data_IF_470057076395
#
_entry.id   IF_470057076395
#
_cell.length_a   1.000
_cell.length_b   1.000
_cell.length_c   1.000
_cell.angle_alpha   90.00
_cell.angle_beta   90.00
_cell.angle_gamma   90.00
#
_symmetry.space_group_name_H-M   'P 1'
#
loop_
_entity.id
_entity.type
_entity.pdbx_description
1 polymer ?
#
# COMPACT_ATOMS: atom_id res chain seq x y z
N UNK A 1 -21.07 51.69 -57.78
CA UNK A 1 -20.25 51.71 -56.41
C UNK A 1 -20.82 50.20 -56.03
N UNK A 2 -19.99 49.15 -55.98
CA UNK A 2 -20.53 48.03 -55.20
C UNK A 2 -19.93 47.28 -54.10
N UNK A 3 -20.45 47.53 -53.08
CA UNK A 3 -19.47 46.98 -51.69
C UNK A 3 -19.77 45.24 -51.78
N UNK A 4 -18.48 44.87 -51.81
CA UNK A 4 -18.76 43.07 -51.68
C UNK A 4 -18.58 42.96 -50.51
N UNK A 5 -19.18 42.03 -49.40
CA UNK A 5 -19.16 41.80 -48.47
C UNK A 5 -18.68 40.06 -48.45
N UNK A 6 -16.94 40.58 -47.80
CA UNK A 6 -16.14 39.32 -47.26
C UNK A 6 -16.67 38.67 -45.99
N UNK A 7 -17.92 37.64 -46.56
CA UNK A 7 -18.06 36.77 -45.38
C UNK A 7 -16.71 35.88 -45.50
N UNK A 8 -15.93 35.96 -44.42
CA UNK A 8 -14.84 35.35 -43.59
C UNK A 8 -15.65 33.48 -43.18
N UNK A 9 -15.50 32.67 -43.58
CA UNK A 9 -15.46 31.89 -42.88
C UNK A 9 -14.98 31.43 -41.31
N UNK A 10 -16.10 31.25 -40.59
CA UNK A 10 -15.94 31.09 -38.88
C UNK A 10 -14.73 29.78 -38.48
N UNK A 11 -13.94 29.76 -38.10
CA UNK A 11 -12.82 28.81 -38.09
C UNK A 11 -13.14 27.48 -37.24
N UNK A 12 -13.39 26.39 -38.21
CA UNK A 12 -13.91 25.22 -37.14
C UNK A 12 -13.34 24.84 -36.92
N UNK A 13 -11.70 25.01 -36.77
CA UNK A 13 -10.39 24.85 -35.62
C UNK A 13 -10.54 25.18 -34.30
N UNK A 14 -11.46 26.47 -34.35
CA UNK A 14 -11.55 26.88 -32.67
C UNK A 14 -12.22 26.23 -32.06
N UNK A 15 -13.59 25.85 -32.62
CA UNK A 15 -14.50 24.89 -31.70
C UNK A 15 -13.90 23.79 -31.29
N UNK A 16 -12.75 22.72 -32.23
CA UNK A 16 -12.50 21.69 -31.87
C UNK A 16 -11.66 21.94 -30.52
N UNK A 17 -10.30 22.83 -31.13
CA UNK A 17 -9.62 23.07 -29.57
C UNK A 17 -10.07 23.29 -28.38
N UNK A 18 -11.57 24.25 -28.56
CA UNK A 18 -12.31 24.27 -27.34
C UNK A 18 -12.76 23.06 -26.49
N UNK A 19 -13.07 22.11 -27.67
CA UNK A 19 -14.05 20.97 -26.87
C UNK A 19 -12.98 19.85 -26.79
N UNK A 20 -11.64 19.89 -27.10
CA UNK A 20 -10.14 19.43 -26.75
C UNK A 20 -10.15 19.60 -25.19
N UNK A 21 -9.62 20.93 -24.93
CA UNK A 21 -9.93 21.30 -23.47
C UNK A 21 -10.95 21.28 -22.34
N UNK A 22 -11.73 21.42 -23.23
CA UNK A 22 -13.05 20.78 -21.91
C UNK A 22 -13.01 19.74 -21.64
N UNK A 23 -12.85 18.47 -22.45
CA UNK A 23 -12.71 17.18 -22.30
C UNK A 23 -11.26 16.97 -21.24
N UNK A 24 -10.24 17.60 -21.93
CA UNK A 24 -9.12 17.22 -20.83
C UNK A 24 -9.33 18.13 -19.27
N UNK A 25 -9.62 19.10 -19.51
CA UNK A 25 -9.98 19.21 -17.99
C UNK A 25 -11.14 18.61 -16.98
N UNK A 26 -11.96 18.22 -18.02
CA UNK A 26 -12.99 17.01 -17.22
C UNK A 26 -11.93 15.64 -16.94
N UNK A 27 -11.66 14.95 -17.64
CA UNK A 27 -10.94 13.68 -17.57
C UNK A 27 -9.84 14.66 -16.36
N UNK A 28 -9.19 15.18 -16.14
CA UNK A 28 -8.34 16.24 -15.22
C UNK A 28 -9.29 16.04 -14.01
N UNK A 29 -10.58 16.67 -13.93
CA UNK A 29 -10.85 16.84 -12.32
C UNK A 29 -11.45 15.80 -11.93
N UNK A 30 -12.22 14.72 -12.87
CA UNK A 30 -12.59 13.30 -12.38
C UNK A 30 -11.27 12.84 -11.63
N UNK A 31 -10.54 12.83 -12.39
CA UNK A 31 -8.42 11.34 -12.12
C UNK A 31 -8.60 12.48 -10.43
N UNK A 32 -8.62 13.78 -10.24
CA UNK A 32 -8.51 14.31 -9.11
C UNK A 32 -9.14 13.90 -8.15
N UNK A 33 -10.43 14.13 -8.27
CA UNK A 33 -11.57 13.53 -7.33
C UNK A 33 -11.38 12.16 -7.10
N UNK A 34 -11.21 11.16 -7.92
CA UNK A 34 -11.01 9.66 -8.29
C UNK A 34 -10.07 9.76 -6.98
N UNK A 35 -8.63 10.26 -6.93
CA UNK A 35 -7.75 10.06 -6.32
C UNK A 35 -7.75 10.91 -4.45
N UNK A 36 -8.64 12.01 -4.88
CA UNK A 36 -8.80 12.43 -3.48
C UNK A 36 -9.74 11.40 -2.63
N UNK A 37 -10.70 11.38 -2.96
CA UNK A 37 -12.03 9.91 -2.63
C UNK A 37 -11.22 8.43 -2.12
N UNK A 38 -10.07 7.78 -3.33
CA UNK A 38 -9.60 6.36 -3.20
C UNK A 38 -8.07 6.71 -2.69
N UNK A 39 -7.75 8.08 -2.72
CA UNK A 39 -6.41 8.17 -2.09
C UNK A 39 -5.95 7.48 -0.79
N UNK A 40 -4.69 7.79 -0.16
CA UNK A 40 -4.36 7.16 1.05
C UNK A 40 -5.25 7.84 2.28
N UNK A 41 -5.64 7.76 3.53
CA UNK A 41 -6.17 8.04 4.08
C UNK A 41 -5.60 9.02 5.20
N UNK A 42 -5.96 10.02 5.77
CA UNK A 42 -5.23 10.74 6.69
C UNK A 42 -4.61 10.08 7.67
N UNK A 43 -3.67 10.69 8.06
CA UNK A 43 -2.12 10.22 9.16
C UNK A 43 -3.42 9.63 10.68
N UNK A 44 -5.05 10.88 11.10
CA UNK A 44 -5.27 11.03 11.92
C UNK A 44 -5.61 9.36 12.16
N UNK A 45 -6.52 8.56 11.27
CA UNK A 45 -7.08 7.31 11.45
C UNK A 45 -5.50 6.03 12.09
N UNK A 46 -4.57 6.29 11.30
CA UNK A 46 -3.31 5.31 11.93
C UNK A 46 -3.03 5.46 13.72
N UNK A 47 -3.61 6.57 14.33
CA UNK A 47 -3.14 6.33 16.09
C UNK A 47 -4.26 5.38 16.58
N UNK A 48 -4.85 4.39 16.07
CA UNK A 48 -6.19 3.69 16.07
C UNK A 48 -5.71 2.37 16.58
N UNK A 49 -4.36 1.68 15.89
CA UNK A 49 -4.22 0.38 16.36
C UNK A 49 -3.75 0.19 17.39
N UNK A 50 -4.67 -1.08 17.81
CA UNK A 50 -4.40 -1.84 19.03
C UNK A 50 -2.42 -1.68 19.70
N UNK A 51 -2.26 -1.12 20.98
CA UNK A 51 -0.79 -0.96 21.16
C UNK A 51 -0.48 -2.42 21.27
N UNK A 52 0.91 -3.00 20.67
CA UNK A 52 1.51 -4.46 20.80
C UNK A 52 2.74 -4.51 22.19
N UNK A 53 2.41 -5.62 22.70
CA UNK A 53 4.05 -5.51 23.69
C UNK A 53 4.62 -6.71 23.46
N UNK A 54 4.81 -6.96 22.20
CA UNK A 54 5.52 -7.54 21.52
C UNK A 54 7.09 -7.24 21.45
N UNK A 55 7.86 -7.63 21.81
CA UNK A 55 8.98 -7.23 21.67
C UNK A 55 10.08 -8.10 20.87
N UNK A 56 10.16 -7.43 19.44
CA UNK A 56 11.01 -7.96 18.14
C UNK A 56 12.93 -7.88 18.52
N UNK A 57 13.50 -9.37 18.05
CA UNK A 57 15.03 -8.95 18.37
C UNK A 57 15.51 -7.92 17.86
N UNK A 58 16.78 -7.45 18.01
CA UNK A 58 17.63 -6.23 17.97
C UNK A 58 17.78 -6.17 16.02
N UNK A 59 17.47 -5.54 15.12
CA UNK A 59 17.84 -5.85 14.16
C UNK A 59 19.45 -5.37 13.58
N UNK A 60 20.30 -5.03 14.71
CA UNK A 60 21.42 -5.07 14.80
C UNK A 60 22.42 -6.41 14.91
N UNK A 61 21.64 -7.17 14.84
CA UNK A 61 22.23 -8.89 15.11
C UNK A 61 22.24 -9.29 13.64
N UNK A 62 21.68 -8.68 12.89
CA UNK A 62 21.36 -9.35 11.34
C UNK A 62 21.79 -8.31 10.02
N UNK A 63 22.05 -8.73 9.14
CA UNK A 63 22.62 -8.12 8.18
C UNK A 63 21.67 -8.40 6.64
N UNK A 64 21.60 -7.27 5.79
CA UNK A 64 20.85 -7.16 4.55
C UNK A 64 19.46 -7.25 4.81
N UNK A 65 18.69 -7.72 3.99
CA UNK A 65 16.98 -8.09 4.02
C UNK A 65 16.76 -8.30 5.45
N UNK A 66 17.33 -9.00 6.52
CA UNK A 66 16.96 -9.73 7.21
C UNK A 66 16.49 -8.42 8.53
N UNK A 67 17.89 -8.04 8.52
CA UNK A 67 18.06 -6.73 8.86
C UNK A 67 16.80 -5.32 8.68
N UNK A 68 16.58 -5.42 7.58
CA UNK A 68 15.24 -4.62 7.48
C UNK A 68 14.04 -5.13 7.57
N UNK A 69 13.70 -6.27 7.49
CA UNK A 69 12.45 -6.84 8.19
C UNK A 69 12.54 -6.60 9.63
N UNK A 70 13.69 -7.38 10.53
CA UNK A 70 13.16 -6.94 12.02
C UNK A 70 13.36 -5.15 12.25
N UNK A 71 14.12 -4.37 11.23
CA UNK A 71 13.60 -2.79 11.66
C UNK A 71 12.01 -2.59 11.07
N UNK A 72 11.53 -3.19 9.90
CA UNK A 72 9.94 -3.22 9.76
C UNK A 72 9.39 -3.28 10.88
N UNK A 73 9.45 -5.00 11.64
CA UNK A 73 9.25 -4.73 12.62
C UNK A 73 9.20 -3.89 13.80
N UNK A 74 9.81 -3.32 13.97
CA UNK A 74 9.88 -2.39 15.01
C UNK A 74 9.38 -0.98 14.75
N UNK A 75 9.17 -0.71 13.31
CA UNK A 75 8.87 0.48 12.87
C UNK A 75 7.34 0.53 13.13
N UNK A 76 6.47 -0.77 12.85
CA UNK A 76 5.02 -0.50 12.07
C UNK A 76 4.90 -1.78 13.30
N UNK A 77 5.19 -2.84 14.47
CA UNK A 77 4.79 -3.66 15.52
C UNK A 77 3.17 -3.77 15.11
N UNK A 78 2.35 -2.32 15.57
CA UNK A 78 0.53 -2.71 15.44
C UNK A 78 0.04 -3.27 14.00
N UNK A 79 0.93 -2.67 12.86
CA UNK A 79 0.67 -3.03 11.70
C UNK A 79 0.82 -4.88 11.42
N UNK A 80 1.80 -5.28 11.83
CA UNK A 80 2.28 -6.71 11.66
C UNK A 80 1.43 -7.52 12.94
N UNK A 81 0.78 -7.15 13.77
CA UNK A 81 0.55 -7.27 14.91
C UNK A 81 -1.30 -7.67 14.38
N UNK A 82 -1.79 -6.95 13.59
CA UNK A 82 -2.90 -7.26 12.74
C UNK A 82 -2.82 -8.35 10.99
N UNK A 83 -1.51 -8.62 10.85
CA UNK A 83 -1.58 -9.74 9.75
C UNK A 83 -1.54 -10.65 10.43
N UNK A 84 -1.96 -12.49 9.44
CA UNK A 84 -1.55 -13.45 9.30
C UNK A 84 -0.02 -13.63 8.99
N UNK A 85 0.57 -14.42 9.44
CA UNK A 85 1.50 -15.48 9.15
C UNK A 85 1.15 -16.45 7.95
N UNK A 86 1.74 -16.51 6.56
CA UNK A 86 1.37 -17.28 5.63
C UNK A 86 1.80 -18.86 5.31
N UNK A 87 3.17 -18.69 6.16
CA UNK A 87 3.69 -19.58 5.86
C UNK A 87 3.93 -20.95 6.89
N UNK A 88 2.86 -21.19 7.49
CA UNK A 88 2.57 -22.33 8.21
C UNK A 88 2.89 -22.21 9.84
N UNK A 89 3.73 -21.48 10.56
CA UNK A 89 4.28 -20.95 11.87
C UNK A 89 2.88 -21.31 12.41
N UNK A 90 2.20 -20.62 11.91
CA UNK A 90 0.80 -20.58 13.07
C UNK A 90 0.31 -21.63 13.54
N UNK A 91 0.56 -22.81 12.73
CA UNK A 91 -0.18 -24.24 13.15
C UNK A 91 1.12 -24.95 14.13
N UNK A 92 2.41 -24.98 13.83
CA UNK A 92 4.12 -25.07 14.33
C UNK A 92 4.58 -24.68 15.46
N UNK A 93 4.73 -22.93 15.37
CA UNK A 93 5.04 -22.49 16.47
C UNK A 93 4.51 -21.44 17.28
N UNK A 94 2.99 -21.61 17.32
CA UNK A 94 1.73 -21.58 17.86
C UNK A 94 1.84 -19.48 17.84
N UNK A 95 2.28 -18.59 16.90
CA UNK A 95 2.81 -17.49 16.29
C UNK A 95 1.18 -17.14 15.95
N UNK A 96 0.73 -16.12 16.64
CA UNK A 96 -0.85 -15.62 15.95
C UNK A 96 -0.84 -14.55 14.97
N UNK A 97 0.07 -14.13 14.48
CA UNK A 97 0.35 -12.51 13.73
C UNK A 97 1.69 -12.97 12.83
N UNK A 98 1.96 -11.97 11.88
CA UNK A 98 3.60 -11.96 11.48
C UNK A 98 3.99 -11.04 12.16
N UNK A 99 4.14 -10.53 13.29
CA UNK A 99 5.20 -9.92 14.51
C UNK A 99 5.74 -10.88 14.80
N UNK A 100 4.74 -11.68 15.66
CA UNK A 100 5.60 -12.54 16.55
C UNK A 100 6.75 -13.75 15.90
N UNK A 101 6.88 -13.80 14.47
CA UNK A 101 7.96 -14.45 13.87
C UNK A 101 9.09 -13.14 13.88
N UNK A 102 9.09 -12.03 14.57
CA UNK A 102 10.40 -11.08 14.64
C UNK A 102 10.35 -11.13 16.14
N UNK A 103 10.49 -11.94 17.14
CA UNK A 103 10.11 -11.93 18.67
C UNK A 103 11.28 -12.82 19.08
N UNK A 104 11.62 -13.74 18.11
CA UNK A 104 13.08 -14.81 18.44
C UNK A 104 13.83 -14.41 16.34
N UNK A 105 14.63 -15.23 16.56
CA UNK A 105 15.43 -15.94 15.41
C UNK A 105 14.98 -16.55 13.92
N UNK A 106 12.95 -16.78 13.98
CA UNK A 106 11.89 -17.18 13.58
C UNK A 106 12.38 -16.63 12.03
N UNK A 107 12.05 -15.37 12.06
CA UNK A 107 11.40 -14.48 10.61
C UNK A 107 13.33 -14.45 10.11
N UNK A 108 14.26 -14.77 10.51
CA UNK A 108 15.50 -14.77 9.98
C UNK A 108 15.57 -16.06 8.78
N UNK A 109 14.96 -17.34 9.20
CA UNK A 109 14.52 -18.29 8.07
C UNK A 109 13.44 -17.87 7.07
N UNK A 110 12.93 -17.38 7.52
CA UNK A 110 11.33 -17.43 6.25
C UNK A 110 11.09 -15.69 5.61
N UNK A 111 11.48 -16.06 4.60
CA UNK A 111 11.68 -14.92 3.52
C UNK A 111 9.93 -14.50 3.63
N UNK A 112 8.98 -15.37 3.30
CA UNK A 112 7.74 -14.45 3.53
C UNK A 112 7.64 -13.98 4.55
N UNK A 113 7.93 -14.14 5.70
CA UNK A 113 7.32 -13.31 6.91
C UNK A 113 8.12 -12.35 6.39
N UNK A 114 9.33 -11.79 6.13
CA UNK A 114 10.50 -10.53 5.76
C UNK A 114 9.74 -9.51 4.77
N UNK A 115 8.95 -10.72 3.85
CA UNK A 115 8.18 -9.90 2.42
C UNK A 115 6.92 -9.28 3.16
N UNK A 116 6.20 -9.74 4.12
CA UNK A 116 5.60 -9.40 4.67
C UNK A 116 5.35 -8.26 5.23
N UNK A 117 6.18 -8.09 6.01
CA UNK A 117 7.04 -7.28 7.32
C UNK A 117 7.40 -5.50 6.10
N UNK A 118 8.23 -6.03 5.35
CA UNK A 118 8.71 -4.92 4.15
C UNK A 118 7.64 -4.07 3.56
N UNK A 119 6.51 -5.01 2.86
CA UNK A 119 5.63 -4.68 2.07
C UNK A 119 4.22 -3.72 3.16
N UNK A 120 4.13 -4.00 4.29
CA UNK A 120 3.30 -3.87 5.20
C UNK A 120 3.75 -2.40 5.14
N UNK A 121 5.06 -2.44 5.92
CA UNK A 121 6.14 -1.04 6.35
C UNK A 121 5.59 0.10 5.11
N UNK A 122 5.57 -0.61 3.56
CA UNK A 122 5.91 0.42 2.96
C UNK A 122 4.75 0.63 2.38
N UNK A 123 3.88 0.24 2.47
CA UNK A 123 2.34 0.45 2.44
C UNK A 123 1.99 1.52 3.37
N UNK A 124 2.32 1.43 4.46
CA UNK A 124 1.45 1.75 5.98
C UNK A 124 2.15 3.29 6.17
N UNK A 125 4.03 3.25 5.70
CA UNK A 125 4.40 4.49 5.45
C UNK A 125 3.93 5.86 4.29
N UNK A 126 3.44 4.78 3.19
CA UNK A 126 2.45 5.50 2.37
C UNK A 126 1.01 5.64 2.41
N UNK A 127 0.87 5.35 3.58
CA UNK A 127 -0.40 6.40 3.92
C UNK A 127 -1.38 5.27 3.73
N UNK A 128 -1.26 3.83 3.44
CA UNK A 128 -2.61 2.68 3.14
C UNK A 128 -3.28 2.68 4.38
N UNK A 129 -4.12 2.31 4.72
CA UNK A 129 -5.41 2.04 5.74
C UNK A 129 -4.97 0.44 5.81
N UNK A 130 -5.03 0.13 7.08
CA UNK A 130 -4.99 -1.19 7.97
C UNK A 130 -5.63 -2.36 7.07
N UNK A 131 -7.30 -2.09 6.42
CA UNK A 131 -7.88 -3.05 5.95
C UNK A 131 -7.31 -3.19 4.57
N UNK A 132 -6.94 -2.36 3.64
CA UNK A 132 -5.98 -2.35 2.32
C UNK A 132 -5.15 -3.04 2.60
N UNK A 133 -4.14 -2.72 3.55
CA UNK A 133 -2.72 -3.78 3.67
C UNK A 133 -2.98 -5.14 3.98
N UNK A 134 -3.76 -5.47 4.66
CA UNK A 134 -4.70 -6.67 5.05
C UNK A 134 -5.10 -7.35 3.98
N UNK A 135 -5.88 -6.76 2.39
CA UNK A 135 -6.40 -7.37 1.92
C UNK A 135 -4.88 -7.73 0.61
N UNK A 136 -3.96 -6.31 0.72
CA UNK A 136 -2.91 -6.53 -0.45
C UNK A 136 -1.87 -7.95 0.05
N UNK A 137 -1.90 -8.04 1.00
CA UNK A 137 -1.45 -8.83 1.79
C UNK A 137 -1.39 -10.80 1.66
N UNK A 138 -3.23 -10.60 2.15
CA UNK A 138 -3.77 -11.98 1.55
C UNK A 138 -3.69 -11.88 0.37
N UNK A 139 -4.24 -11.03 -1.27
CA UNK A 139 -3.93 -11.62 -2.22
C UNK A 139 -2.39 -12.00 -2.53
N UNK A 140 -1.44 -11.48 -2.46
CA UNK A 140 0.12 -11.76 -2.38
C UNK A 140 0.44 -12.92 -1.58
N UNK A 141 0.04 -13.28 -0.40
CA UNK A 141 0.60 -14.57 0.46
C UNK A 141 -0.49 -15.68 0.43
N UNK A 142 -1.70 -15.32 0.62
CA UNK A 142 -2.75 -16.11 1.60
C UNK A 142 -2.86 -17.49 0.55
N UNK A 143 -2.82 -17.60 -0.64
CA UNK A 143 -2.19 -19.38 -1.61
C UNK A 143 -1.29 -19.78 -0.93
N UNK A 144 -0.18 -19.33 0.03
CA UNK A 144 0.88 -20.47 0.48
C UNK A 144 0.03 -20.80 1.50
N UNK A 145 -0.88 -20.07 2.29
CA UNK A 145 -0.98 -21.00 3.58
C UNK A 145 -2.04 -22.06 3.28
N UNK A 146 -2.41 -22.42 2.10
CA UNK A 146 -2.92 -23.80 1.41
C UNK A 146 -2.00 -25.01 1.35
N UNK A 147 -0.47 -24.52 1.13
CA UNK A 147 0.66 -25.16 0.96
C UNK A 147 1.18 -25.99 1.74
N UNK A 148 1.07 -25.61 3.07
CA UNK A 148 2.00 -25.52 4.26
C UNK A 148 0.75 -26.39 5.39
N UNK A 149 0.23 -27.57 4.77
CA UNK A 149 -0.40 -28.50 5.21
C UNK A 149 -0.02 -29.86 4.90
#
# INVERSE_FOLDING_TARGET
MGKTSKNTPASKTATTINVLLVVGALIFATGIIWYVVKGPAPAADRAALPKTNVTTLDPALFAGRTRSAYEAAREVPEVLAQLPCYCGCMQGFNHKNNLDCFHDEHGVECSMCQDIALDARDMYKNGFEIDRIRQVIKDRYGKYAALSH
#
